data_IF_911762815075
#
_entry.id   IF_911762815075
#
_cell.length_a   1.000
_cell.length_b   1.000
_cell.length_c   1.000
_cell.angle_alpha   90.00
_cell.angle_beta   90.00
_cell.angle_gamma   90.00
#
_symmetry.space_group_name_H-M   'P 1'
#
loop_
_entity.id
_entity.type
_entity.pdbx_description
1 polymer ?
#
# COMPACT_ATOMS: atom_id res chain seq x y z
N UNK A 1 -10.69 -6.99 -6.69
CA UNK A 1 -10.55 -7.39 -8.05
C UNK A 1 -11.13 -8.29 -8.42
N UNK A 2 -11.23 -9.75 -7.63
CA UNK A 2 -12.00 -10.74 -8.55
C UNK A 2 -13.47 -10.15 -9.00
N UNK A 3 -14.21 -9.75 -8.40
CA UNK A 3 -15.61 -9.92 -8.39
C UNK A 3 -15.99 -8.46 -9.48
N UNK A 4 -15.25 -7.25 -9.70
CA UNK A 4 -14.98 -6.20 -10.82
C UNK A 4 -14.65 -6.85 -12.25
N UNK A 5 -13.93 -7.93 -12.36
CA UNK A 5 -14.15 -8.26 -13.49
C UNK A 5 -15.02 -9.13 -14.58
N UNK A 6 -15.72 -9.94 -13.42
CA UNK A 6 -16.73 -10.94 -13.42
C UNK A 6 -17.61 -9.89 -13.59
N UNK A 7 -18.22 -8.56 -13.07
CA UNK A 7 -19.34 -7.59 -13.41
C UNK A 7 -19.02 -7.06 -14.53
N UNK A 8 -17.82 -6.55 -15.35
CA UNK A 8 -17.17 -6.03 -16.12
C UNK A 8 -17.82 -6.96 -17.65
N UNK A 9 -17.68 -7.91 -17.08
CA UNK A 9 -17.84 -9.06 -18.14
C UNK A 9 -19.26 -9.32 -18.81
N UNK A 10 -19.74 -9.77 -17.37
CA UNK A 10 -21.43 -10.39 -17.20
C UNK A 10 -22.20 -9.44 -17.36
N UNK A 11 -22.57 -8.11 -16.35
CA UNK A 11 -23.46 -7.36 -16.50
C UNK A 11 -23.08 -5.97 -18.05
N UNK A 12 -21.39 -5.41 -18.03
CA UNK A 12 -21.00 -4.61 -19.07
C UNK A 12 -20.91 -4.95 -19.97
N UNK A 13 -20.75 -6.62 -20.65
CA UNK A 13 -20.82 -7.01 -21.88
C UNK A 13 -19.92 -6.52 -22.42
N UNK A 14 -18.49 -6.22 -21.54
CA UNK A 14 -17.25 -6.16 -22.04
C UNK A 14 -16.18 -7.33 -22.18
N UNK A 15 -15.68 -7.29 -23.59
CA UNK A 15 -14.85 -8.11 -24.32
C UNK A 15 -13.75 -8.50 -22.45
N UNK A 16 -13.72 -9.48 -22.76
CA UNK A 16 -12.93 -9.87 -21.60
C UNK A 16 -11.59 -9.27 -21.73
N UNK A 17 -10.75 -9.29 -22.99
CA UNK A 17 -9.85 -8.55 -23.03
C UNK A 17 -9.93 -6.87 -22.48
N UNK A 18 -10.63 -6.02 -22.57
CA UNK A 18 -11.19 -4.71 -22.46
C UNK A 18 -11.18 -4.79 -20.50
N UNK A 19 -12.07 -5.58 -20.25
CA UNK A 19 -12.45 -5.75 -18.54
C UNK A 19 -10.74 -6.00 -18.01
N UNK A 20 -10.13 -6.77 -18.52
CA UNK A 20 -8.67 -7.13 -18.18
C UNK A 20 -7.98 -5.94 -17.77
N UNK A 21 -7.97 -5.36 -19.16
CA UNK A 21 -7.29 -3.83 -19.00
C UNK A 21 -7.48 -2.87 -18.26
N UNK A 22 -8.89 -3.01 -18.28
CA UNK A 22 -9.80 -1.73 -16.91
C UNK A 22 -9.01 -2.16 -15.44
N UNK A 23 -9.47 -3.41 -15.56
CA UNK A 23 -8.83 -4.20 -14.15
C UNK A 23 -7.75 -4.12 -13.84
N UNK A 24 -6.49 -3.97 -14.57
CA UNK A 24 -4.88 -4.24 -14.91
C UNK A 24 -4.54 -2.84 -14.54
N UNK A 25 -5.34 -1.36 -15.05
CA UNK A 25 -5.20 0.10 -14.81
C UNK A 25 -5.12 0.34 -13.49
N UNK A 26 -6.36 0.07 -13.07
CA UNK A 26 -6.82 0.00 -12.00
C UNK A 26 -6.03 -0.31 -10.56
N UNK A 27 -5.61 -1.77 -10.69
CA UNK A 27 -4.88 -2.17 -9.49
C UNK A 27 -3.71 -1.59 -10.24
N UNK A 28 -3.04 -1.31 -11.10
CA UNK A 28 -1.51 -0.53 -11.54
C UNK A 28 -1.16 1.08 -11.15
N UNK A 29 -2.96 1.54 -11.10
CA UNK A 29 -2.83 2.84 -10.18
C UNK A 29 -2.57 3.03 -8.69
N UNK A 30 -3.55 1.81 -7.88
CA UNK A 30 -3.68 1.52 -6.54
C UNK A 30 -1.62 1.52 -5.86
N UNK A 31 -1.20 1.07 -7.00
CA UNK A 31 0.70 0.55 -6.51
C UNK A 31 0.88 1.91 -6.75
N UNK A 32 0.88 3.02 -7.90
CA UNK A 32 1.51 4.08 -8.24
C UNK A 32 1.01 4.75 -7.19
N UNK A 33 -0.65 4.35 -6.52
CA UNK A 33 -0.59 5.94 -5.13
C UNK A 33 0.55 5.86 -4.32
N UNK A 34 0.89 4.50 -4.00
CA UNK A 34 1.44 4.23 -2.47
C UNK A 34 2.80 5.37 -2.32
N UNK A 35 3.28 5.74 -3.37
CA UNK A 35 4.61 6.73 -3.11
C UNK A 35 4.09 8.29 -2.83
N UNK A 36 2.91 8.56 -3.79
CA UNK A 36 2.54 10.18 -3.51
C UNK A 36 2.05 9.87 -1.74
N UNK A 37 1.21 9.22 -1.94
CA UNK A 37 0.84 9.03 -0.13
C UNK A 37 1.50 8.92 1.14
N UNK A 38 2.29 8.03 0.85
CA UNK A 38 3.62 7.43 1.31
C UNK A 38 4.37 9.10 1.81
N UNK A 39 4.73 10.28 0.95
CA UNK A 39 5.28 10.41 0.86
C UNK A 39 4.78 12.16 1.60
N UNK A 40 3.25 12.14 1.44
CA UNK A 40 2.39 13.06 2.42
C UNK A 40 2.24 12.43 3.59
N UNK A 41 2.43 11.40 4.29
CA UNK A 41 2.08 11.30 5.51
C UNK A 41 3.39 11.50 5.66
N UNK A 42 4.68 11.21 5.34
CA UNK A 42 5.68 11.53 6.24
C UNK A 42 6.36 13.13 6.11
N UNK A 43 6.25 13.66 5.09
CA UNK A 43 6.04 15.34 4.65
C UNK A 43 4.92 16.12 5.65
N UNK A 44 3.87 15.45 5.76
CA UNK A 44 2.65 16.55 6.52
C UNK A 44 2.21 16.38 6.98
N UNK A 45 1.09 15.10 7.06
CA UNK A 45 0.12 14.43 7.88
C UNK A 45 0.04 13.41 8.74
N UNK A 46 1.48 12.72 8.57
CA UNK A 46 1.56 11.83 9.54
C UNK A 46 0.43 10.16 9.44
N UNK A 47 0.86 9.48 9.51
CA UNK A 47 0.28 8.09 9.59
C UNK A 47 -1.23 7.98 9.80
N UNK A 48 -1.55 8.11 11.41
CA UNK A 48 -2.65 8.24 11.02
C UNK A 48 -3.58 8.79 10.40
N UNK A 49 -3.45 10.30 10.11
CA UNK A 49 -4.02 11.40 9.15
C UNK A 49 -4.74 10.30 8.16
N UNK A 50 -3.59 10.10 7.50
CA UNK A 50 -3.46 9.54 6.26
C UNK A 50 -4.19 8.25 5.86
N UNK A 51 -3.98 7.45 7.03
CA UNK A 51 -4.93 6.25 7.44
C UNK A 51 -7.09 6.54 7.18
N UNK A 52 -6.78 7.24 8.18
CA UNK A 52 -8.35 8.18 8.36
C UNK A 52 -8.56 8.79 7.08
N UNK A 53 -8.20 9.42 6.39
CA UNK A 53 -8.86 10.16 5.07
C UNK A 53 -8.41 8.75 3.85
N UNK A 54 -7.63 7.68 4.20
CA UNK A 54 -7.69 6.90 3.01
C UNK A 54 -8.74 5.85 2.99
N UNK A 55 -9.59 5.30 4.99
CA UNK A 55 -10.35 4.73 4.93
C UNK A 55 -11.45 5.41 5.03
N UNK A 56 -11.69 6.45 5.26
CA UNK A 56 -13.01 7.38 4.56
C UNK A 56 -13.55 7.02 3.18
N UNK A 57 -12.17 7.54 2.36
CA UNK A 57 -12.03 7.80 1.22
C UNK A 57 -12.55 6.27 0.28
N UNK A 58 -12.19 4.74 1.15
CA UNK A 58 -12.43 3.73 0.43
C UNK A 58 -13.97 3.36 1.06
N UNK A 59 -14.20 3.92 1.95
CA UNK A 59 -15.86 3.68 2.20
C UNK A 59 -16.62 4.31 1.69
N UNK A 60 -16.46 5.76 0.75
CA UNK A 60 -16.99 6.64 0.06
C UNK A 60 -17.34 6.27 -0.76
N UNK A 61 -15.89 5.27 -1.19
CA UNK A 61 -15.41 4.61 -2.91
C UNK A 61 -16.42 2.98 -3.27
N UNK A 62 -16.56 2.70 -2.20
CA UNK A 62 -17.44 1.72 -2.20
C UNK A 62 -18.91 1.55 -2.17
N UNK A 63 -19.49 2.91 -1.63
CA UNK A 63 -20.79 3.28 -1.81
C UNK A 63 -21.51 3.99 -2.82
N UNK A 64 -20.17 4.45 -3.79
CA UNK A 64 -20.37 5.30 -4.95
C UNK A 64 -20.23 3.31 -6.17
N UNK A 65 -19.89 2.55 -5.83
CA UNK A 65 -20.25 1.56 -6.83
C UNK A 65 -20.86 0.82 -6.24
N UNK A 66 -21.49 1.03 -4.84
CA UNK A 66 -22.84 0.10 -4.74
C UNK A 66 -23.56 1.11 -5.23
N UNK A 67 -23.80 2.14 -5.46
CA UNK A 67 -24.59 2.85 -6.00
C UNK A 67 -24.99 2.76 -7.59
N UNK A 68 -23.93 3.06 -8.28
CA UNK A 68 -23.20 2.28 -9.75
C UNK A 68 -24.34 0.99 -9.68
N UNK A 69 -24.84 0.62 -9.36
CA UNK A 69 -25.55 -1.24 -9.69
C UNK A 69 -27.30 -0.20 -9.96
N UNK A 70 -27.07 -1.00 -11.37
CA UNK A 70 -28.84 -0.44 -11.98
C UNK A 70 -29.66 -0.85 -10.95
N UNK A 71 -29.77 -1.71 -10.13
CA UNK A 71 -31.15 -1.84 -9.49
C UNK A 71 -31.58 -0.58 -8.70
N UNK A 72 -29.90 -0.13 -7.92
CA UNK A 72 -29.79 0.74 -6.82
C UNK A 72 -30.50 2.20 -7.00
N UNK A 73 -30.59 2.89 -8.22
CA UNK A 73 -30.53 3.84 -8.64
C UNK A 73 -31.54 4.19 -9.70
N UNK A 74 -31.97 3.12 -10.13
CA UNK A 74 -32.63 2.92 -11.68
C UNK A 74 -33.98 4.13 -11.29
N UNK A 75 -34.67 3.68 -10.41
CA UNK A 75 -36.28 4.51 -10.21
C UNK A 75 -35.54 6.41 -9.84
N UNK A 76 -34.23 6.58 -9.45
CA UNK A 76 -34.28 8.29 -9.47
C UNK A 76 -33.43 8.52 -10.96
N UNK A 77 -33.41 7.88 -11.97
CA UNK A 77 -32.69 8.80 -13.17
C UNK A 77 -33.49 7.92 -14.39
N UNK A 78 -34.66 7.22 -13.83
CA UNK A 78 -35.64 6.37 -15.04
C UNK A 78 -35.31 5.31 -15.95
N UNK A 79 -34.18 5.03 -15.22
CA UNK A 79 -33.38 3.41 -16.05
C UNK A 79 -34.00 2.04 -15.70
N UNK A 80 -33.46 1.39 -16.82
CA UNK A 80 -34.28 0.11 -16.28
C UNK A 80 -33.40 -1.17 -15.66
N UNK A 81 -34.10 -1.68 -14.32
CA UNK A 81 -33.42 -2.63 -13.11
C UNK A 81 -32.56 -3.48 -13.59
N UNK A 82 -32.60 -3.63 -14.75
CA UNK A 82 -32.16 -5.08 -15.47
C UNK A 82 -30.38 -5.23 -15.88
N UNK A 83 -29.90 -5.96 -15.23
CA UNK A 83 -27.98 -6.16 -15.28
C UNK A 83 -28.13 -6.53 -16.84
N UNK A 84 -28.04 -5.09 -17.85
CA UNK A 84 -28.08 -5.46 -18.72
C UNK A 84 -27.11 -3.92 -19.24
N UNK A 85 -26.01 -3.61 -20.42
CA UNK A 85 -25.30 -2.81 -20.59
C UNK A 85 -26.15 -1.19 -20.89
N UNK A 86 -27.72 -1.65 -21.73
CA UNK A 86 -28.76 -0.67 -21.75
C UNK A 86 -29.17 0.31 -21.19
N UNK A 87 -29.25 -0.66 -19.53
CA UNK A 87 -29.34 0.21 -18.38
C UNK A 87 -28.58 0.64 -17.82
N UNK A 88 -27.08 0.30 -17.94
CA UNK A 88 -26.44 1.59 -17.57
C UNK A 88 -26.18 3.16 -17.87
N UNK A 89 -26.86 3.91 -17.70
CA UNK A 89 -26.63 5.07 -17.79
C UNK A 89 -25.45 5.54 -17.85
N UNK A 90 -25.22 7.20 -18.37
CA UNK A 90 -23.65 7.75 -18.22
C UNK A 90 -23.54 8.40 -16.74
N UNK A 91 -24.52 8.79 -15.91
CA UNK A 91 -24.64 8.83 -14.15
C UNK A 91 -23.87 7.37 -13.57
N UNK A 92 -24.63 6.57 -13.96
CA UNK A 92 -23.74 4.90 -13.34
C UNK A 92 -22.25 4.95 -13.47
N UNK A 93 -22.07 4.92 -14.76
CA UNK A 93 -20.72 5.01 -15.45
C UNK A 93 -19.73 5.80 -14.73
N UNK A 94 -20.30 6.92 -14.25
CA UNK A 94 -19.32 8.58 -13.68
C UNK A 94 -19.09 8.14 -12.26
N UNK A 95 -20.51 7.28 -11.77
CA UNK A 95 -20.49 6.86 -10.33
C UNK A 95 -19.52 5.84 -10.14
N UNK A 96 -18.98 4.56 -10.83
CA UNK A 96 -18.75 2.98 -11.18
C UNK A 96 -17.08 4.15 -11.42
N UNK A 97 -16.54 4.82 -12.27
CA UNK A 97 -15.27 5.18 -12.62
C UNK A 97 -14.92 6.01 -11.16
N UNK A 98 -15.36 7.01 -10.71
CA UNK A 98 -15.42 7.64 -9.16
C UNK A 98 -15.67 6.96 -8.01
N UNK A 99 -15.96 5.83 -7.70
CA UNK A 99 -15.84 5.16 -6.63
C UNK A 99 -14.72 3.80 -6.97
N UNK A 100 -14.06 3.50 -8.15
CA UNK A 100 -13.30 2.60 -8.59
C UNK A 100 -11.94 4.20 -8.13
N UNK A 101 -11.83 4.71 -8.54
CA UNK A 101 -10.37 5.84 -8.09
C UNK A 101 -10.65 5.94 -6.54
N UNK A 102 -11.53 6.32 -5.71
CA UNK A 102 -11.27 6.41 -4.27
C UNK A 102 -11.26 4.89 -3.57
N UNK A 103 -11.66 3.68 -4.08
CA UNK A 103 -11.46 2.72 -3.92
C UNK A 103 -10.09 2.49 -3.87
N UNK A 104 -8.99 2.84 -4.78
CA UNK A 104 -7.92 2.89 -5.52
C UNK A 104 -7.23 3.43 -4.22
N UNK A 105 -7.35 4.98 -4.23
CA UNK A 105 -6.59 5.75 -3.06
C UNK A 105 -6.96 4.68 -1.50
N UNK A 106 -8.34 4.30 -1.23
CA UNK A 106 -8.41 3.84 0.18
C UNK A 106 -7.44 2.61 0.13
N UNK A 107 -7.32 1.72 -0.70
CA UNK A 107 -6.35 -0.08 -1.29
C UNK A 107 -4.96 0.35 -0.64
N UNK A 108 -4.95 1.72 -1.71
CA UNK A 108 -3.12 2.39 -1.31
C UNK A 108 -2.74 2.58 0.14
N UNK A 109 -3.83 3.74 0.81
CA UNK A 109 -3.43 4.16 1.82
C UNK A 109 -3.69 2.98 2.99
N UNK A 110 -4.20 2.03 2.61
CA UNK A 110 -4.75 0.63 3.71
C UNK A 110 -3.12 -0.09 3.63
N UNK A 111 -2.77 -0.45 2.59
CA UNK A 111 -1.66 -1.07 2.43
C UNK A 111 -0.32 -0.60 3.21
N UNK A 112 -0.02 1.08 3.11
CA UNK A 112 0.64 1.66 3.34
C UNK A 112 0.85 2.40 4.88
N UNK A 113 -0.28 2.70 5.80
CA UNK A 113 -0.33 3.19 6.75
C UNK A 113 -1.01 2.34 8.18
N UNK A 114 -1.54 1.10 7.81
CA UNK A 114 -2.45 0.30 8.66
C UNK A 114 -1.21 -0.30 9.51
N UNK A 115 -0.62 -0.60 9.01
CA UNK A 115 0.78 -1.94 9.48
C UNK A 115 1.54 -0.73 10.61
N UNK A 116 2.59 -0.11 10.06
CA UNK A 116 2.53 1.44 11.07
C UNK A 116 2.15 1.60 12.16
N UNK A 117 1.08 2.14 11.60
CA UNK A 117 -0.66 2.84 12.73
C UNK A 117 -0.64 1.75 13.70
N UNK A 118 -0.52 0.22 13.37
CA UNK A 118 -0.54 -0.80 14.50
C UNK A 118 0.30 -0.86 15.25
N UNK A 119 1.29 -0.69 14.84
CA UNK A 119 2.96 -1.00 15.60
C UNK A 119 2.71 0.22 16.44
N UNK A 120 2.31 1.16 16.15
CA UNK A 120 2.42 2.47 16.82
C UNK A 120 1.84 2.61 18.21
N UNK A 121 0.17 2.22 17.79
CA UNK A 121 -0.62 1.70 18.93
C UNK A 121 -0.06 0.15 19.97
N UNK A 122 0.24 -0.71 19.43
CA UNK A 122 0.94 -1.58 20.60
C UNK A 122 2.46 -1.16 21.05
N UNK A 123 3.35 -0.60 20.90
CA UNK A 123 4.46 -0.05 21.59
C UNK A 123 4.14 0.85 22.47
N UNK A 124 2.97 1.73 22.49
CA UNK A 124 2.61 2.77 22.98
C UNK A 124 1.73 1.89 24.65
N UNK A 125 0.60 1.16 24.29
CA UNK A 125 -0.18 0.27 25.36
C UNK A 125 0.97 -0.94 25.74
N UNK A 126 2.21 -1.46 25.65
CA UNK A 126 2.79 -1.97 26.13
C UNK A 126 3.70 -1.51 27.06
N UNK A 127 4.50 0.07 26.50
CA UNK A 127 4.65 1.16 27.72
C UNK A 127 4.02 1.52 29.02
N UNK A 128 2.45 1.07 29.13
CA UNK A 128 1.39 1.82 29.57
C UNK A 128 1.42 0.75 30.97
N UNK A 129 1.05 -0.95 30.30
CA UNK A 129 0.87 -1.49 31.25
C UNK A 129 1.54 -2.97 31.22
N UNK A 130 2.88 -3.20 31.89
CA UNK A 130 3.94 -4.29 31.50
C UNK A 130 3.14 -5.36 32.18
N UNK A 131 1.98 -5.75 32.94
CA UNK A 131 1.93 -6.79 33.77
C UNK A 131 0.83 -7.20 32.89
N UNK A 132 -0.30 -6.69 32.32
CA UNK A 132 -1.11 -7.64 32.15
C UNK A 132 -1.86 -7.16 29.97
N UNK A 133 -0.59 -7.06 29.52
CA UNK A 133 -0.01 -7.07 28.04
C UNK A 133 -0.24 -8.57 27.49
N UNK A 134 0.37 -9.83 28.55
CA UNK A 134 0.40 -10.68 28.16
C UNK A 134 -0.75 -11.69 27.52
N UNK A 135 -1.40 -11.73 28.40
CA UNK A 135 -2.66 -12.85 28.70
C UNK A 135 -3.95 -12.00 28.01
N UNK A 136 -3.67 -10.48 27.49
CA UNK A 136 -4.99 -9.94 26.40
C UNK A 136 -4.63 -10.05 25.00
N UNK A 137 -3.18 -10.23 25.05
CA UNK A 137 -2.71 -10.41 23.78
C UNK A 137 -2.35 -11.71 22.90
N UNK A 138 -2.37 -12.96 24.03
CA UNK A 138 -2.86 -14.03 23.83
C UNK A 138 -4.17 -14.67 23.97
N UNK A 139 -4.92 -14.24 24.52
CA UNK A 139 -6.66 -14.66 24.48
C UNK A 139 -7.36 -14.07 23.05
N UNK A 140 -6.90 -12.77 22.98
CA UNK A 140 -7.66 -12.32 22.01
C UNK A 140 -7.03 -12.69 20.95
N UNK A 141 -6.01 -13.33 20.11
CA UNK A 141 -5.20 -14.13 19.09
C UNK A 141 -5.75 -14.87 19.21
N UNK A 142 -6.10 -16.03 20.01
CA UNK A 142 -6.90 -17.12 20.14
C UNK A 142 -7.99 -17.29 19.41
N UNK A 143 -8.80 -16.15 19.87
CA UNK A 143 -10.51 -16.43 19.85
C UNK A 143 -10.65 -15.73 18.53
N UNK A 144 -9.93 -14.33 18.15
CA UNK A 144 -9.82 -13.69 16.78
C UNK A 144 -9.23 -14.38 15.84
N UNK A 145 -8.30 -15.52 16.01
CA UNK A 145 -7.87 -16.15 14.86
C UNK A 145 -8.37 -17.03 14.10
N UNK A 146 -9.19 -17.82 14.71
CA UNK A 146 -10.62 -18.69 14.21
C UNK A 146 -11.68 -17.49 13.24
N UNK A 147 -11.81 -16.47 14.07
CA UNK A 147 -12.90 -15.37 13.42
C UNK A 147 -12.33 -15.31 12.20
N UNK A 148 -10.97 -14.63 12.33
CA UNK A 148 -10.42 -14.51 11.36
C UNK A 148 -10.37 -15.17 10.15
N UNK A 149 -10.38 -16.61 10.05
CA UNK A 149 -10.43 -17.41 9.12
C UNK A 149 -11.57 -17.84 8.63
N UNK A 150 -12.35 -18.16 9.63
CA UNK A 150 -13.57 -18.65 9.63
C UNK A 150 -15.08 -17.38 8.75
N UNK A 151 -14.31 -16.53 8.78
CA UNK A 151 -15.55 -15.09 8.74
C UNK A 151 -15.14 -15.09 7.24
N UNK A 152 -13.68 -14.98 6.73
CA UNK A 152 -14.04 -14.41 5.18
C UNK A 152 -13.97 -16.37 4.12
N UNK A 153 -14.05 -17.08 4.91
CA UNK A 153 -14.36 -18.85 4.18
C UNK A 153 -16.04 -18.80 4.00
N UNK A 154 -16.99 -18.31 5.36
CA UNK A 154 -18.05 -18.32 5.12
C UNK A 154 -18.53 -17.11 3.91
N UNK A 155 -18.00 -15.55 4.27
CA UNK A 155 -18.61 -14.88 3.36
C UNK A 155 -18.52 -15.33 2.14
N UNK A 156 -17.18 -15.99 1.29
CA UNK A 156 -16.79 -16.20 0.21
C UNK A 156 -17.87 -17.09 -0.35
N UNK A 157 -18.17 -18.43 0.32
CA UNK A 157 -19.09 -19.19 0.01
C UNK A 157 -20.41 -18.28 0.20
N UNK A 158 -21.23 -17.76 0.62
CA UNK A 158 -22.21 -16.76 0.76
C UNK A 158 -22.04 -16.10 -0.44
N UNK A 159 -21.26 -15.52 -0.96
CA UNK A 159 -21.12 -14.83 -2.48
C UNK A 159 -21.17 -15.40 -3.20
N UNK A 160 -20.70 -16.88 -3.43
CA UNK A 160 -21.11 -17.46 -4.33
C UNK A 160 -22.78 -18.21 -4.80
N UNK A 161 -23.35 -18.23 -3.70
CA UNK A 161 -25.06 -18.04 -4.00
C UNK A 161 -26.04 -16.88 -3.91
N UNK A 162 -25.27 -15.66 -3.89
CA UNK A 162 -25.82 -14.40 -3.61
C UNK A 162 -25.78 -13.76 -5.53
N UNK A 163 -27.05 -14.09 -6.13
CA UNK A 163 -26.76 -13.63 -7.54
C UNK A 163 -27.24 -12.57 -7.92
N UNK A 164 -27.63 -11.17 -7.34
CA UNK A 164 -27.75 -9.59 -7.54
C UNK A 164 -26.56 -8.96 -7.16
N UNK A 165 -25.60 -8.18 -8.15
CA UNK A 165 -24.82 -7.44 -8.06
C UNK A 165 -24.97 -6.40 -6.88
N UNK A 166 -26.45 -5.94 -6.90
CA UNK A 166 -26.53 -4.92 -6.18
C UNK A 166 -26.54 -5.15 -3.98
N UNK A 167 -26.82 -6.77 -4.00
CA UNK A 167 -26.52 -6.95 -3.02
C UNK A 167 -25.35 -7.25 -2.07
N UNK A 168 -24.54 -7.96 -2.97
CA UNK A 168 -23.00 -8.56 -3.05
C UNK A 168 -22.15 -6.51 -2.44
N UNK A 169 -22.64 -5.84 -3.56
CA UNK A 169 -21.41 -4.81 -3.05
C UNK A 169 -22.47 -4.02 -1.83
N UNK A 170 -23.69 -3.71 -1.63
CA UNK A 170 -24.07 -3.39 -0.50
C UNK A 170 -23.80 -4.06 0.58
N UNK A 171 -23.30 -4.95 0.51
CA UNK A 171 -23.08 -6.04 1.85
C UNK A 171 -21.63 -5.27 1.84
N UNK A 172 -20.71 -5.31 1.10
CA UNK A 172 -19.21 -4.83 1.12
C UNK A 172 -19.32 -3.45 2.13
N UNK A 173 -20.09 -2.38 1.12
CA UNK A 173 -20.20 -1.17 1.31
C UNK A 173 -20.66 -1.01 3.11
N UNK A 174 -21.78 -1.54 3.32
CA UNK A 174 -22.25 -1.57 5.29
C UNK A 174 -21.07 -2.28 5.91
N UNK A 175 -20.51 -3.30 5.69
CA UNK A 175 -19.08 -3.72 6.43
C UNK A 175 -17.99 -2.36 6.79
N UNK A 176 -18.20 -2.02 5.41
CA UNK A 176 -16.92 -0.99 5.42
C UNK A 176 -17.20 0.69 6.11
N UNK A 177 -18.91 0.78 6.32
CA UNK A 177 -19.58 1.54 6.87
C UNK A 177 -19.38 1.19 8.46
N UNK A 178 -19.78 0.37 8.86
CA UNK A 178 -19.05 -0.42 10.14
C UNK A 178 -17.83 -0.41 10.83
N UNK A 179 -17.29 -1.27 10.11
CA UNK A 179 -15.78 -0.60 10.17
C UNK A 179 -14.68 0.45 10.21
N UNK A 180 -15.60 1.29 9.69
CA UNK A 180 -14.97 2.55 9.35
C UNK A 180 -15.75 3.41 10.97
N UNK A 181 -16.93 3.35 11.52
CA UNK A 181 -17.51 3.89 12.48
C UNK A 181 -17.04 3.24 13.74
N UNK A 182 -16.91 2.46 13.70
CA UNK A 182 -16.09 1.49 14.80
C UNK A 182 -14.43 2.53 15.55
N UNK A 183 -13.74 2.11 14.04
CA UNK A 183 -12.33 3.18 13.90
C UNK A 183 -12.41 4.32 14.22
N UNK A 184 -13.15 5.05 14.00
CA UNK A 184 -13.90 6.39 14.09
C UNK A 184 -14.34 6.65 15.74
N UNK A 185 -14.52 5.85 16.18
CA UNK A 185 -15.09 5.93 18.08
C UNK A 185 -13.84 5.45 18.56
N UNK A 186 -12.70 5.07 17.80
CA UNK A 186 -11.52 5.24 18.90
C UNK A 186 -10.54 6.39 18.80
N UNK A 187 -10.94 7.01 17.69
CA UNK A 187 -10.27 8.36 17.22
C UNK A 187 -9.75 9.12 18.50
N UNK A 188 -10.34 9.15 19.94
CA UNK A 188 -9.99 9.63 20.83
C UNK A 188 -9.38 9.08 21.76
N UNK A 189 -8.92 7.41 21.80
CA UNK A 189 -7.93 6.53 22.49
C UNK A 189 -6.74 6.74 21.19
N UNK A 190 -6.31 6.74 20.03
CA UNK A 190 -5.48 6.36 19.42
C UNK A 190 -4.21 7.89 19.51
N UNK A 191 -3.10 7.27 19.95
CA UNK A 191 -2.01 7.57 19.79
C UNK A 191 -1.37 8.75 18.53
N UNK A 192 -0.95 9.70 18.64
CA UNK A 192 -0.75 10.71 17.27
C UNK A 192 0.65 10.65 17.12
N UNK A 193 1.15 10.34 16.38
CA UNK A 193 2.93 9.80 16.12
C UNK A 193 2.88 11.79 14.98
N UNK A 194 3.21 12.10 15.35
CA UNK A 194 3.85 13.38 13.83
C UNK A 194 4.87 12.86 13.03
N UNK A 195 4.61 13.43 11.94
CA UNK A 195 5.46 13.41 10.76
C UNK A 195 6.64 14.06 10.88
N UNK A 196 7.69 13.20 10.43
CA UNK A 196 9.39 12.89 10.68
C UNK A 196 9.70 13.52 9.62
N UNK A 197 9.31 13.75 8.74
CA UNK A 197 10.04 14.60 7.15
C UNK A 197 10.36 13.49 6.06
N UNK A 198 10.10 13.41 4.78
CA UNK A 198 9.97 12.74 3.97
C UNK A 198 11.54 12.28 3.31
N UNK A 199 11.77 11.61 2.83
CA UNK A 199 13.58 11.16 2.16
C UNK A 199 13.48 12.01 0.76
N UNK A 200 12.10 12.14 0.06
CA UNK A 200 11.88 12.16 -1.27
C UNK A 200 12.52 13.52 -0.83
N UNK A 201 11.35 14.69 -0.23
CA UNK A 201 11.85 16.22 -0.32
C UNK A 201 13.56 16.15 0.34
N UNK A 202 14.46 15.36 0.92
CA UNK A 202 15.44 15.78 0.74
C UNK A 202 16.17 15.60 -0.31
N UNK A 203 15.72 14.73 -1.41
CA UNK A 203 16.19 14.54 -2.66
C UNK A 203 15.72 15.42 -3.83
N UNK A 204 14.61 16.13 -3.43
CA UNK A 204 14.22 16.71 -4.36
C UNK A 204 15.11 18.29 -4.09
N UNK A 205 15.34 18.40 -2.80
CA UNK A 205 15.81 19.72 -2.43
C UNK A 205 17.48 19.85 -2.87
N UNK A 206 18.15 18.42 -3.31
CA UNK A 206 19.42 18.55 -3.51
C UNK A 206 19.62 18.42 -4.98
N UNK A 207 18.29 17.90 -6.15
CA UNK A 207 18.55 18.20 -7.57
C UNK A 207 18.06 19.31 -7.96
N UNK A 208 17.88 20.00 -7.06
CA UNK A 208 17.51 21.71 -7.62
C UNK A 208 16.97 22.07 -6.52
N UNK A 209 18.82 23.12 -6.40
CA UNK A 209 18.41 23.91 -5.43
C UNK A 209 17.97 25.35 -6.41
N UNK A 210 17.38 25.72 -5.63
CA UNK A 210 16.67 26.94 -5.83
C UNK A 210 17.71 28.15 -6.32
N UNK A 211 17.61 29.05 -6.99
CA UNK A 211 18.17 30.08 -7.80
C UNK A 211 18.66 30.67 -6.34
N UNK A 212 19.92 30.54 -6.63
CA UNK A 212 20.78 30.91 -5.14
C UNK A 212 21.37 32.75 -5.83
N UNK A 213 20.93 33.43 -5.09
CA UNK A 213 21.45 35.03 -5.00
C UNK A 213 23.13 35.27 -4.59
N UNK A 214 23.61 34.88 -5.41
CA UNK A 214 25.21 35.05 -5.89
C UNK A 214 25.85 36.22 -4.86
N UNK A 215 24.90 37.46 -4.73
CA UNK A 215 25.22 38.32 -4.15
C UNK A 215 25.48 38.61 -2.62
N UNK A 216 25.19 37.33 -1.94
CA UNK A 216 25.46 37.30 -0.32
C UNK A 216 26.60 36.71 -0.20
N UNK A 217 27.45 36.13 -0.94
CA UNK A 217 28.54 35.43 -0.63
C UNK A 217 29.81 36.01 -1.05
N UNK A 218 30.03 36.87 -0.74
CA UNK A 218 31.31 37.61 -0.39
C UNK A 218 31.31 39.31 0.48
N UNK A 219 31.31 38.50 2.06
CA UNK A 219 31.55 39.47 2.74
C UNK A 219 32.07 38.62 4.28
N UNK A 220 33.85 38.53 4.08
CA UNK A 220 34.12 37.80 5.61
C UNK A 220 35.31 37.28 4.98
N UNK A 221 36.37 37.85 5.10
CA UNK A 221 37.88 38.01 4.90
C UNK A 221 38.36 36.75 5.71
N UNK A 222 39.58 36.34 4.96
CA UNK A 222 40.91 35.99 5.28
C UNK A 222 41.12 34.33 6.44
N UNK A 223 41.45 33.56 6.12
CA UNK A 223 42.90 32.74 6.69
C UNK A 223 43.05 31.60 5.63
N UNK A 224 44.57 31.54 5.25
CA UNK A 224 45.54 30.31 4.80
C UNK A 224 44.79 29.06 4.66
N UNK A 225 45.26 28.40 3.21
CA UNK A 225 45.76 27.26 3.15
C UNK A 225 45.64 26.18 4.07
N UNK A 226 45.06 24.73 3.81
CA UNK A 226 44.93 23.44 3.86
C UNK A 226 44.88 22.68 2.45
N UNK A 227 45.48 21.84 2.40
CA UNK A 227 45.64 20.86 1.37
C UNK A 227 44.36 19.70 0.83
N UNK A 228 44.54 20.03 -0.62
CA UNK A 228 43.98 18.71 -1.27
C UNK A 228 43.42 17.28 -1.02
N UNK A 229 42.57 17.15 -1.18
CA UNK A 229 41.82 15.65 -1.44
C UNK A 229 40.80 15.26 -2.25
N UNK A 230 41.06 14.27 -3.27
CA UNK A 230 40.25 14.13 -4.60
C UNK A 230 38.89 14.02 -4.58
N UNK A 231 38.21 15.01 -4.87
CA UNK A 231 36.78 15.42 -5.69
C UNK A 231 36.20 14.72 -6.67
N UNK A 232 35.28 13.56 -6.54
CA UNK A 232 34.75 13.13 -7.30
C UNK A 232 33.77 14.47 -7.86
N UNK A 233 33.98 14.32 -9.05
CA UNK A 233 32.81 15.11 -10.01
C UNK A 233 31.29 14.39 -10.25
N UNK A 234 30.54 14.75 -9.47
CA UNK A 234 29.15 14.39 -10.00
C UNK A 234 28.13 15.31 -9.70
N UNK A 235 28.06 15.94 -8.41
CA UNK A 235 27.12 16.21 -8.04
C UNK A 235 27.44 17.71 -6.71
N UNK A 236 27.51 19.22 -7.34
CA UNK A 236 28.38 20.22 -6.63
C UNK A 236 27.58 20.55 -5.96
N UNK A 237 27.60 20.34 -4.36
CA UNK A 237 27.28 20.20 -3.53
C UNK A 237 28.51 21.06 -2.55
N UNK A 238 28.94 22.44 -2.67
CA UNK A 238 29.81 23.23 -1.49
C UNK A 238 29.54 23.02 -0.41
N UNK A 239 29.78 22.31 0.63
CA UNK A 239 30.03 22.55 1.94
C UNK A 239 30.78 22.96 2.60
N UNK A 240 30.68 24.13 3.08
CA UNK A 240 31.89 24.90 4.13
C UNK A 240 31.97 24.62 5.42
N UNK A 241 32.79 23.64 5.78
CA UNK A 241 33.22 23.52 7.29
C UNK A 241 33.12 24.51 8.18
N UNK A 242 32.30 24.26 9.01
CA UNK A 242 32.44 25.33 10.43
C UNK A 242 31.65 26.30 10.67
N UNK A 243 30.22 26.33 11.11
CA UNK A 243 29.69 27.34 11.41
C UNK A 243 28.82 26.74 12.97
N UNK A 244 28.54 27.87 13.88
CA UNK A 244 27.82 27.35 15.22
C UNK A 244 26.48 27.16 15.10
N UNK A 245 26.04 25.94 15.98
CA UNK A 245 25.02 25.09 16.25
C UNK A 245 23.43 25.58 16.05
N UNK A 246 24.03 27.04 16.30
CA UNK A 246 22.73 28.15 16.40
C UNK A 246 21.98 28.50 14.88
N UNK A 247 23.05 28.32 13.91
CA UNK A 247 23.24 29.14 12.84
C UNK A 247 23.15 27.92 11.83
N UNK A 248 22.84 27.02 12.10
CA UNK A 248 23.11 25.63 11.15
C UNK A 248 21.16 25.51 11.42
N UNK A 249 20.39 25.55 12.44
CA UNK A 249 19.13 25.38 12.64
C UNK A 249 18.10 26.42 11.87
N UNK A 250 18.88 27.54 11.63
CA UNK A 250 18.54 28.59 10.53
C UNK A 250 18.44 28.80 9.18
N UNK A 251 19.43 27.89 8.93
CA UNK A 251 19.95 27.74 7.23
C UNK A 251 19.54 26.14 7.27
N UNK A 252 18.91 25.17 7.70
CA UNK A 252 18.62 24.11 7.56
C UNK A 252 18.37 23.95 5.70
N UNK A 253 18.14 24.83 5.22
CA UNK A 253 17.81 25.29 3.81
C UNK A 253 18.77 25.76 2.54
N UNK A 254 19.73 25.84 3.62
CA UNK A 254 21.67 26.48 2.78
C UNK A 254 22.32 25.38 2.78
N UNK A 255 22.32 24.98 3.97
CA UNK A 255 23.51 23.76 4.06
C UNK A 255 22.83 22.32 3.66
N UNK A 256 23.62 21.72 2.68
CA UNK A 256 23.11 20.11 2.17
C UNK A 256 24.51 19.38 3.17
N UNK A 257 24.06 18.34 4.29
CA UNK A 257 24.98 17.60 4.66
C UNK A 257 25.59 16.54 3.09
N UNK A 258 27.05 16.40 3.69
CA UNK A 258 27.78 15.55 2.79
C UNK A 258 26.56 14.05 2.72
N UNK A 259 26.38 13.76 3.71
CA UNK A 259 25.67 12.44 3.97
C UNK A 259 23.95 12.40 3.26
N UNK A 260 23.77 13.45 3.10
CA UNK A 260 22.37 13.96 2.66
C UNK A 260 22.80 13.23 0.61
N UNK A 261 23.81 14.04 0.54
CA UNK A 261 24.00 13.97 -0.66
C UNK A 261 24.53 12.30 -1.24
N UNK A 262 25.02 11.52 -0.64
CA UNK A 262 25.57 10.14 -0.36
C UNK A 262 24.34 9.81 -0.78
N UNK A 263 23.47 9.59 0.15
CA UNK A 263 21.98 8.88 0.42
C UNK A 263 21.56 9.19 -1.29
N UNK A 264 21.33 10.67 -1.48
CA UNK A 264 20.66 10.38 -3.06
C UNK A 264 20.92 9.74 -4.33
N UNK A 265 22.40 9.64 -3.84
CA UNK A 265 23.28 9.44 -4.75
C UNK A 265 23.53 7.62 -5.03
N UNK A 266 23.02 7.10 -3.77
CA UNK A 266 22.86 5.63 -3.59
C UNK A 266 21.54 5.44 -4.71
N UNK A 267 20.37 6.35 -4.39
CA UNK A 267 18.73 6.21 -4.19
C UNK A 267 19.39 6.46 -5.76
N UNK A 268 19.22 7.15 -6.67
CA UNK A 268 19.69 7.13 -8.17
C UNK A 268 20.49 6.22 -8.78
N UNK A 269 21.49 5.38 -7.91
CA UNK A 269 22.11 4.20 -8.74
C UNK A 269 21.06 3.10 -8.57
N UNK A 270 19.95 2.62 -7.81
CA UNK A 270 19.47 1.69 -7.68
C UNK A 270 18.32 2.03 -8.56
N UNK A 271 17.94 2.90 -9.00
CA UNK A 271 16.79 3.15 -9.86
C UNK A 271 16.74 2.20 -11.41
N UNK A 272 18.04 1.73 -12.13
CA UNK A 272 17.90 0.85 -13.25
C UNK A 272 17.54 -0.56 -12.63
N UNK A 273 17.98 -0.95 -11.26
CA UNK A 273 17.44 -2.19 -10.98
C UNK A 273 15.63 -2.20 -10.16
N UNK A 274 15.46 -1.15 -10.01
CA UNK A 274 14.03 -0.87 -10.02
C UNK A 274 13.62 -0.70 -10.70
N UNK A 275 13.87 -0.67 -11.78
CA UNK A 275 12.96 -1.08 -13.26
C UNK A 275 12.95 -2.37 -13.59
N UNK A 276 13.94 -2.92 -13.16
CA UNK A 276 13.55 -4.80 -13.97
C UNK A 276 12.59 -5.56 -12.84
N UNK A 277 12.56 -4.76 -11.89
CA UNK A 277 10.66 -5.19 -11.40
C UNK A 277 9.47 -4.82 -11.98
N UNK A 278 9.34 -3.86 -12.63
CA UNK A 278 8.88 -4.01 -13.98
C UNK A 278 7.88 -5.20 -14.37
N UNK A 279 9.33 -5.95 -15.41
CA UNK A 279 8.58 -6.99 -15.81
C UNK A 279 8.29 -8.16 -14.58
N UNK A 280 8.71 -7.95 -13.21
CA UNK A 280 7.64 -8.98 -12.79
C UNK A 280 6.45 -8.63 -12.44
N UNK A 281 6.11 -7.28 -12.25
CA UNK A 281 4.76 -6.98 -11.87
C UNK A 281 3.78 -7.17 -13.29
N UNK A 282 4.50 -7.38 -14.10
CA UNK A 282 3.59 -7.58 -15.75
C UNK A 282 3.39 -9.49 -15.25
N UNK A 283 4.34 -9.99 -15.19
CA UNK A 283 4.36 -11.11 -14.98
C UNK A 283 3.08 -11.84 -13.85
N UNK A 284 2.95 -10.71 -12.88
CA UNK A 284 1.93 -10.60 -11.85
C UNK A 284 0.77 -10.57 -12.33
N UNK A 285 0.65 -9.36 -13.14
CA UNK A 285 -0.65 -8.88 -13.67
C UNK A 285 -0.89 -9.97 -14.54
N UNK A 286 -0.58 -10.50 -15.39
CA UNK A 286 -0.92 -11.71 -16.34
C UNK A 286 -1.55 -12.68 -15.45
N UNK A 287 -0.81 -13.23 -14.42
CA UNK A 287 -1.47 -14.40 -13.63
C UNK A 287 -3.04 -14.00 -12.70
N UNK A 288 -2.79 -12.87 -12.67
CA UNK A 288 -4.52 -12.76 -11.81
C UNK A 288 -5.20 -12.42 -13.06
N UNK A 289 -5.28 -12.30 -14.40
CA UNK A 289 -5.98 -12.46 -15.29
C UNK A 289 -6.42 -13.62 -16.17
N UNK A 290 -4.92 -13.67 -16.77
CA UNK A 290 -5.08 -15.09 -17.72
C UNK A 290 -5.97 -16.03 -17.02
N UNK A 291 -5.28 -16.54 -15.65
CA UNK A 291 -5.91 -17.74 -14.78
C UNK A 291 -7.28 -17.67 -14.76
N UNK A 292 -7.84 -16.63 -14.47
CA UNK A 292 -9.25 -16.17 -14.32
C UNK A 292 -10.35 -16.67 -15.70
N UNK A 293 -9.44 -16.55 -16.77
CA UNK A 293 -10.45 -16.59 -17.90
C UNK A 293 -9.89 -18.11 -18.26
N UNK A 294 -8.65 -19.00 -18.15
CA UNK A 294 -8.63 -19.75 -17.97
C UNK A 294 -9.98 -20.94 -17.06
N UNK A 295 -9.68 -20.47 -15.72
CA UNK A 295 -10.63 -21.03 -14.84
C UNK A 295 -12.47 -20.64 -15.06
N UNK A 296 -12.62 -19.68 -16.31
CA UNK A 296 -13.79 -19.83 -16.71
C UNK A 296 -13.99 -20.99 -17.96
N UNK A 297 -13.49 -21.27 -18.36
CA UNK A 297 -13.48 -21.88 -19.79
C UNK A 297 -13.21 -23.51 -19.20
N UNK A 298 -12.74 -23.75 -18.17
CA UNK A 298 -12.13 -25.39 -17.36
C UNK A 298 -13.79 -26.01 -16.85
N UNK A 299 -14.17 -27.52 -16.90
CA UNK A 299 -14.94 -27.68 -16.23
C UNK A 299 -14.59 -27.99 -14.26
N UNK A 300 -15.94 -27.35 -14.04
CA UNK A 300 -15.97 -26.78 -13.11
C UNK A 300 -16.50 -27.91 -11.83
N UNK A 301 -16.87 -29.23 -12.26
CA UNK A 301 -17.46 -30.52 -11.66
C UNK A 301 -16.30 -31.15 -10.60
N UNK A 302 -16.57 -30.93 -9.34
CA UNK A 302 -16.15 -32.06 -8.78
C UNK A 302 -16.86 -32.96 -8.26
N UNK A 303 -17.21 -34.21 -8.91
CA UNK A 303 -17.90 -35.40 -8.95
C UNK A 303 -19.31 -34.52 -9.29
N UNK A 304 -20.29 -34.46 -8.00
CA UNK A 304 -21.79 -34.01 -8.38
C UNK A 304 -21.79 -32.24 -8.02
N UNK A 305 -20.72 -31.76 -7.41
CA UNK A 305 -20.60 -30.62 -7.39
C UNK A 305 -19.98 -29.99 -7.74
N UNK A 306 -20.92 -28.43 -8.46
CA UNK A 306 -20.57 -27.39 -9.45
C UNK A 306 -19.60 -26.29 -8.83
N UNK A 307 -18.35 -26.29 -8.53
CA UNK A 307 -17.37 -25.30 -7.73
C UNK A 307 -17.56 -23.90 -8.25
N UNK A 308 -17.70 -22.95 -7.72
CA UNK A 308 -17.79 -21.43 -7.73
C UNK A 308 -16.60 -21.06 -8.48
N UNK A 309 -16.11 -19.94 -9.33
CA UNK A 309 -15.10 -19.77 -9.30
C UNK A 309 -14.34 -18.77 -8.23
N UNK A 310 -15.25 -18.02 -7.47
CA UNK A 310 -14.80 -17.32 -6.66
C UNK A 310 -13.85 -18.12 -5.63
N UNK A 311 -14.26 -19.96 -5.15
CA UNK A 311 -13.79 -20.85 -4.71
C UNK A 311 -12.55 -20.73 -4.99
N UNK A 312 -11.88 -21.01 -6.20
CA UNK A 312 -10.52 -21.32 -6.88
C UNK A 312 -9.73 -20.21 -7.41
N UNK A 313 -10.49 -18.79 -6.85
CA UNK A 313 -9.36 -17.90 -6.65
C UNK A 313 -9.05 -17.27 -5.11
N UNK A 314 -9.69 -18.10 -4.05
CA UNK A 314 -9.32 -18.17 -2.87
C UNK A 314 -8.38 -18.84 -2.46
N UNK A 315 -8.58 -20.17 -2.85
CA UNK A 315 -7.32 -20.48 -2.84
C UNK A 315 -6.26 -21.08 -3.06
N UNK A 316 -6.11 -19.64 -4.74
CA UNK A 316 -4.65 -19.49 -4.88
C UNK A 316 -4.32 -18.58 -4.50
N UNK A 317 -5.01 -17.14 -3.72
CA UNK A 317 -4.87 -16.08 -2.81
C UNK A 317 -4.21 -17.02 -1.27
N UNK A 318 -4.45 -17.66 -1.25
CA UNK A 318 -4.39 -18.25 0.52
C UNK A 318 -2.98 -19.32 0.32
N UNK A 319 -2.68 -19.89 -1.00
CA UNK A 319 -1.88 -21.04 -1.63
C UNK A 319 -0.18 -19.88 -1.48
N UNK A 320 -0.31 -18.93 -2.21
CA UNK A 320 0.67 -17.52 -2.10
C UNK A 320 0.91 -17.16 -0.79
N UNK A 321 -0.14 -16.86 -0.07
CA UNK A 321 -0.01 -16.55 1.24
C UNK A 321 1.01 -17.38 2.05
N UNK A 322 0.73 -18.75 2.22
CA UNK A 322 0.76 -19.79 2.32
C UNK A 322 2.44 -20.08 1.94
N UNK A 323 2.53 -20.16 0.82
CA UNK A 323 4.62 -20.62 0.35
C UNK A 323 4.96 -19.14 0.84
N UNK A 324 4.90 -18.13 0.57
CA UNK A 324 5.38 -16.62 1.14
C UNK A 324 6.03 -17.11 2.74
N UNK A 325 5.02 -17.71 3.45
CA UNK A 325 5.49 -18.01 4.97
C UNK A 325 6.27 -18.97 5.02
N UNK A 326 5.83 -19.96 4.29
CA UNK A 326 6.45 -21.45 4.47
C UNK A 326 8.12 -20.95 4.02
N UNK A 327 7.85 -20.02 2.94
CA UNK A 327 9.92 -19.97 2.59
C UNK A 327 10.22 -19.07 3.46
N UNK A 328 10.04 -18.65 4.01
CA UNK A 328 10.18 -17.26 5.24
C UNK A 328 10.88 -18.03 6.52
N UNK A 329 9.91 -18.90 7.14
CA UNK A 329 10.23 -20.10 7.89
C UNK A 329 11.30 -21.35 7.60
N UNK A 330 11.67 -21.46 6.19
CA UNK A 330 12.38 -22.52 5.72
C UNK A 330 14.07 -21.57 5.54
N UNK A 331 13.98 -20.44 5.39
CA UNK A 331 14.98 -19.94 4.61
C UNK A 331 15.87 -19.36 6.51
N UNK A 332 14.64 -18.73 7.24
CA UNK A 332 14.74 -18.56 8.93
C UNK A 332 15.64 -19.70 9.26
N UNK A 333 14.94 -21.06 9.19
CA UNK A 333 15.97 -22.07 9.55
C UNK A 333 16.89 -22.50 9.17
N UNK A 334 17.43 -22.21 7.81
CA UNK A 334 18.55 -22.20 6.86
C UNK A 334 19.69 -20.99 7.26
N UNK A 335 19.09 -19.95 7.10
CA UNK A 335 19.95 -18.49 7.55
C UNK A 335 20.66 -18.64 9.40
N UNK A 336 20.43 -19.48 10.25
CA UNK A 336 20.62 -19.39 10.96
C UNK A 336 21.63 -20.55 11.71
N UNK A 337 22.10 -21.35 10.46
CA UNK A 337 22.80 -22.46 9.95
C UNK A 337 24.29 -22.12 9.75
N UNK A 338 24.12 -20.80 8.74
CA UNK A 338 25.48 -20.08 8.35
C UNK A 338 26.13 -19.02 9.37
N UNK A 339 25.13 -18.33 10.47
CA UNK A 339 25.65 -17.72 11.13
C UNK A 339 26.60 -18.13 12.41
N UNK A 340 26.43 -19.32 12.88
CA UNK A 340 27.16 -20.16 13.95
C UNK A 340 28.51 -20.42 12.93
N UNK A 341 28.54 -20.69 12.30
CA UNK A 341 29.83 -21.30 11.33
C UNK A 341 30.94 -20.33 11.21
N UNK A 342 30.53 -19.06 11.08
CA UNK A 342 31.44 -17.68 10.60
C UNK A 342 32.48 -17.30 12.29
N UNK A 343 31.30 -17.92 14.03
CA UNK A 343 31.64 -17.31 14.88
C UNK A 343 33.28 -18.20 15.42
N UNK A 344 33.22 -19.63 14.77
CA UNK A 344 34.20 -20.37 15.24
C UNK A 344 35.31 -20.30 14.36
N UNK A 345 35.36 -19.79 13.39
CA UNK A 345 36.64 -19.87 12.52
C UNK A 345 37.40 -18.48 13.06
N UNK A 346 36.96 -17.74 13.77
CA UNK A 346 37.44 -16.41 14.06
C UNK A 346 37.89 -16.39 15.18
N UNK A 347 37.90 -17.65 15.96
CA UNK A 347 38.65 -17.90 17.28
C UNK A 347 39.83 -18.74 17.24
N UNK A 348 40.96 -19.03 15.85
CA UNK A 348 41.89 -19.88 15.92
C UNK A 348 42.84 -18.99 15.19
N UNK A 349 43.12 -18.01 14.76
CA UNK A 349 43.53 -17.07 13.91
C UNK A 349 44.74 -15.28 14.78
N UNK A 350 44.71 -16.14 16.41
CA UNK A 350 45.22 -14.60 16.92
C UNK A 350 46.74 -15.63 17.86
N UNK A 351 48.04 -16.07 17.27
CA UNK A 351 49.25 -15.78 18.14
C UNK A 351 49.28 -14.40 18.55
#
# INVERSE_FOLDING_TARGET
>A
MWMMMIYLTDVWKLDYTHAAANINVWMGSVLLLLLPLSHLADAFLGNFCLFLLTTLSYTIGLGLLWMSTPPVLAKSYGNCTAYKPECIGDHQKALFYAGLALIAMGMAGHATFLGPFTVEQIDDGMQDNEDNAGCLSGSCFCIGGFAVVLIPIAGIIAVAFIKPWAILFGICARFAIVSTSVFLGGVCSYNYVRAQGSPVTTMFRMTYPGPRNVNDLYEGQGLSQIDSLPYTKGLSCNCTTQQSLQQQKQNRWRLCSVMEVEETKIAIHMIPMWLTFILCGVVSATGSTCFLEQAKHLDRKVGRIKVPLVVLLWFYEQGTQFFSKLYVMVSSCFGDSDSDSDSDSRRHLLP
#
